data_IF_242876396300
#
_entry.id   IF_242876396300
#
_cell.length_a   1.000
_cell.length_b   1.000
_cell.length_c   1.000
_cell.angle_alpha   90.00
_cell.angle_beta   90.00
_cell.angle_gamma   90.00
#
_symmetry.space_group_name_H-M   'P 1'
#
loop_
_entity.id
_entity.type
_entity.pdbx_description
1 polymer ?
#
# COMPACT_ATOMS: atom_id res chain seq x y z
N UNK A 1 -1.59 41.16 24.21
CA UNK A 1 -1.22 40.14 23.69
C UNK A 1 -1.59 39.32 22.83
N UNK A 2 -0.46 38.80 22.30
CA UNK A 2 -0.08 38.05 20.76
C UNK A 2 -0.79 36.63 20.64
N UNK A 3 -1.45 36.25 19.59
CA UNK A 3 -1.17 35.39 18.84
C UNK A 3 -2.04 35.72 17.43
N UNK A 4 -1.43 36.12 16.33
CA UNK A 4 -1.97 35.31 15.16
C UNK A 4 -2.54 33.84 15.02
N UNK A 5 -3.55 33.58 14.60
CA UNK A 5 -3.73 31.83 14.20
C UNK A 5 -4.29 32.39 12.51
N UNK A 6 -2.74 31.92 11.91
CA UNK A 6 -2.75 32.38 10.43
C UNK A 6 -2.92 30.96 10.08
N UNK A 7 -4.16 30.46 9.73
CA UNK A 7 -4.31 29.24 8.64
C UNK A 7 -3.56 29.18 7.77
N UNK A 8 -2.50 28.36 7.02
CA UNK A 8 -1.95 28.37 5.93
C UNK A 8 -2.76 27.70 4.81
N UNK A 9 -3.15 28.90 4.41
CA UNK A 9 -3.69 28.50 2.96
C UNK A 9 -3.26 28.69 1.71
N UNK A 10 -1.81 27.55 1.71
CA UNK A 10 -1.60 26.95 0.89
C UNK A 10 -2.47 27.50 -0.94
N UNK A 11 -2.27 28.08 -1.56
CA UNK A 11 -3.09 27.85 -2.73
C UNK A 11 -2.26 27.22 -3.51
N UNK A 12 -2.92 25.85 -3.74
CA UNK A 12 -2.28 24.76 -4.73
C UNK A 12 -2.97 24.57 -6.02
N UNK A 13 -2.50 24.77 -7.15
CA UNK A 13 -2.68 24.50 -8.29
C UNK A 13 -2.57 23.62 -9.01
N UNK A 14 -3.13 22.08 -9.10
CA UNK A 14 -3.00 21.02 -9.95
C UNK A 14 -3.21 20.95 -11.29
N UNK A 15 -2.37 20.99 -11.71
CA UNK A 15 -2.33 20.80 -13.46
C UNK A 15 -2.07 19.63 -13.59
N UNK A 16 -2.91 18.88 -14.37
CA UNK A 16 -2.82 17.37 -14.87
C UNK A 16 -2.58 18.06 -16.44
N UNK A 17 -1.87 16.98 -17.36
CA UNK A 17 -1.57 17.45 -18.61
C UNK A 17 -2.45 16.59 -19.66
N UNK A 18 -3.80 15.91 -19.01
CA UNK A 18 -4.46 15.45 -19.70
C UNK A 18 -5.82 16.12 -19.97
N UNK A 19 -6.15 16.73 -21.16
CA UNK A 19 -7.53 16.89 -21.51
C UNK A 19 -8.63 15.78 -21.50
N UNK A 20 -8.89 15.55 -20.62
CA UNK A 20 -10.04 14.26 -20.39
C UNK A 20 -10.29 14.48 -19.09
N UNK A 21 -11.63 13.99 -19.34
CA UNK A 21 -12.57 13.57 -17.76
C UNK A 21 -11.59 12.58 -16.84
N UNK A 22 -11.47 12.64 -15.69
CA UNK A 22 -11.27 11.99 -14.92
C UNK A 22 -12.30 10.87 -14.60
N UNK A 23 -11.94 9.64 -14.52
CA UNK A 23 -11.21 8.69 -14.81
C UNK A 23 -10.59 8.19 -16.25
N UNK A 24 -9.48 8.12 -16.87
CA UNK A 24 -9.24 7.82 -18.25
C UNK A 24 -8.05 6.81 -18.91
N UNK A 25 -8.53 5.77 -19.47
CA UNK A 25 -7.60 4.70 -19.91
C UNK A 25 -5.80 4.58 -19.62
N UNK A 26 -5.52 6.10 -19.65
CA UNK A 26 -3.96 5.78 -20.30
C UNK A 26 -2.74 6.47 -19.46
N UNK A 27 -3.50 6.56 -17.83
CA UNK A 27 -2.16 6.82 -16.77
C UNK A 27 -1.76 5.04 -16.17
N UNK A 28 -0.60 5.41 -15.62
CA UNK A 28 -0.29 4.20 -15.01
C UNK A 28 -0.90 3.79 -13.44
N UNK A 29 -1.96 4.93 -13.41
CA UNK A 29 -3.20 4.96 -12.33
C UNK A 29 -4.40 4.33 -12.87
N UNK A 30 -4.18 3.73 -13.78
CA UNK A 30 -5.38 2.54 -14.55
C UNK A 30 -5.30 1.50 -13.85
N UNK A 31 -7.06 1.11 -13.70
CA UNK A 31 -7.04 -0.15 -12.82
C UNK A 31 -8.03 0.37 -11.46
N UNK A 32 -8.76 -0.99 -10.73
CA UNK A 32 -9.85 -0.26 -9.97
C UNK A 32 -8.63 -0.32 -8.72
N UNK A 33 -7.41 -1.43 -8.77
CA UNK A 33 -6.92 -1.23 -7.17
C UNK A 33 -5.40 -1.28 -7.40
N UNK A 34 -4.97 -0.57 -6.32
CA UNK A 34 -3.41 -0.87 -6.00
C UNK A 34 -2.96 -1.62 -4.72
N UNK A 35 -1.39 -2.19 -4.74
CA UNK A 35 -1.16 -3.03 -4.12
C UNK A 35 -0.73 -1.92 -2.95
N UNK A 36 -0.86 -2.06 -1.37
CA UNK A 36 -0.12 -1.66 -0.61
C UNK A 36 0.66 -2.27 0.36
N UNK A 37 1.76 -2.21 0.53
CA UNK A 37 2.61 -3.67 1.18
C UNK A 37 4.39 -3.01 2.18
N UNK A 38 4.49 -3.61 3.21
CA UNK A 38 5.43 -3.58 4.03
C UNK A 38 6.48 -3.88 3.33
N UNK A 39 6.60 -5.21 2.65
CA UNK A 39 7.30 -6.14 2.08
C UNK A 39 8.16 -5.82 0.86
N UNK A 40 9.59 -4.86 1.60
CA UNK A 40 10.53 -4.42 0.03
C UNK A 40 12.02 -5.11 1.08
N UNK A 41 12.42 -5.36 0.17
CA UNK A 41 14.32 -5.32 0.55
C UNK A 41 14.87 -4.44 1.27
N UNK A 42 14.25 -2.98 0.61
CA UNK A 42 15.26 -1.93 1.31
C UNK A 42 14.35 -1.35 2.45
N UNK A 43 14.58 -1.13 3.81
CA UNK A 43 14.72 -0.45 4.36
C UNK A 43 14.02 0.42 4.54
N UNK A 44 14.27 1.41 3.84
CA UNK A 44 13.80 2.76 4.21
C UNK A 44 12.30 2.94 3.56
N UNK A 45 11.74 2.02 2.61
CA UNK A 45 10.76 1.93 1.59
C UNK A 45 9.91 1.11 2.95
N UNK A 46 9.86 0.07 3.82
CA UNK A 46 9.18 -0.21 4.92
C UNK A 46 8.85 0.34 5.89
N UNK A 47 9.93 1.34 6.36
CA UNK A 47 10.14 2.23 7.26
C UNK A 47 8.91 3.74 7.10
N UNK A 48 8.97 4.30 5.46
CA UNK A 48 8.25 5.26 4.93
C UNK A 48 6.87 4.62 4.96
N UNK A 49 6.42 3.15 5.28
CA UNK A 49 5.07 2.65 4.77
C UNK A 49 4.09 3.02 6.14
N UNK A 50 4.79 3.07 7.37
CA UNK A 50 4.47 3.10 8.48
C UNK A 50 3.11 4.52 8.53
N UNK A 51 4.09 5.83 7.87
CA UNK A 51 3.18 7.01 7.80
C UNK A 51 2.35 7.01 6.93
N UNK A 52 2.72 6.23 5.66
CA UNK A 52 1.79 6.15 4.28
C UNK A 52 0.48 5.21 5.27
N UNK A 53 -0.10 4.24 5.60
CA UNK A 53 -0.92 3.72 6.19
C UNK A 53 -1.84 4.62 7.33
N UNK A 54 -0.88 5.33 7.79
CA UNK A 54 -1.24 6.48 8.93
C UNK A 54 -2.16 7.67 8.09
N UNK A 55 -1.73 7.97 6.39
CA UNK A 55 -2.35 8.81 6.26
C UNK A 55 -3.61 8.21 4.91
N UNK A 56 -3.25 6.97 5.18
CA UNK A 56 -4.43 6.24 3.97
C UNK A 56 -5.72 6.46 5.00
N UNK A 57 -5.32 6.09 6.22
CA UNK A 57 -6.57 5.92 7.53
C UNK A 57 -6.54 7.04 7.37
N UNK A 58 -6.43 8.46 7.81
CA UNK A 58 -6.65 9.93 8.24
C UNK A 58 -7.47 9.98 6.32
N UNK A 59 -7.41 9.66 5.11
CA UNK A 59 -8.21 10.18 4.02
C UNK A 59 -9.53 9.31 4.35
N UNK A 60 -9.28 8.09 5.01
CA UNK A 60 -10.74 7.40 4.83
C UNK A 60 -11.46 8.04 6.03
N UNK A 61 -11.18 8.51 6.76
CA UNK A 61 -12.03 9.17 8.39
C UNK A 61 -12.34 10.95 7.50
N UNK A 62 -11.50 11.58 6.89
CA UNK A 62 -12.09 13.02 6.36
C UNK A 62 -13.21 12.43 5.15
N UNK A 63 -12.86 11.40 4.15
CA UNK A 63 -13.99 11.67 3.44
C UNK A 63 -14.96 10.40 3.41
N UNK A 64 -14.71 9.61 4.34
CA UNK A 64 -15.76 9.05 4.68
C UNK A 64 -16.17 7.62 4.07
N UNK A 65 -15.35 7.21 3.10
CA UNK A 65 -15.52 6.19 2.18
C UNK A 65 -14.00 4.98 2.61
N UNK A 66 -14.54 4.06 2.24
CA UNK A 66 -13.60 3.03 2.32
C UNK A 66 -12.50 2.49 0.97
N UNK A 67 -11.10 2.98 1.03
CA UNK A 67 -10.01 3.36 0.66
C UNK A 67 -9.09 1.78 0.29
N UNK A 68 -9.08 1.67 1.62
CA UNK A 68 -8.36 0.39 2.10
C UNK A 68 -8.90 -0.70 1.98
N UNK A 69 -8.30 -1.65 2.03
CA UNK A 69 -8.98 -3.21 2.24
C UNK A 69 -7.34 -4.23 2.33
N UNK A 70 -7.22 -4.94 3.75
CA UNK A 70 -6.49 -5.19 4.32
C UNK A 70 -6.69 -6.78 3.75
N UNK A 71 -5.68 -7.63 2.68
CA UNK A 71 -5.80 -8.76 2.53
C UNK A 71 -5.13 -9.61 2.45
N UNK A 72 -3.87 -9.11 2.82
CA UNK A 72 -2.63 -9.86 3.37
C UNK A 72 -1.84 -9.53 1.91
N UNK A 73 -0.84 -10.00 1.98
CA UNK A 73 0.27 -9.93 0.76
C UNK A 73 1.03 -11.00 0.76
N UNK A 74 0.88 -12.40 -0.21
CA UNK A 74 1.53 -13.09 -0.49
C UNK A 74 2.96 -13.61 -1.06
N UNK A 75 4.32 -13.66 -0.61
CA UNK A 75 5.29 -13.55 -1.17
C UNK A 75 5.91 -14.66 -1.20
N UNK A 76 6.38 -15.45 -2.25
CA UNK A 76 6.99 -16.87 -2.62
C UNK A 76 8.59 -16.14 -3.80
N UNK A 77 9.59 -17.23 -3.09
CA UNK A 77 10.16 -17.01 -4.69
C UNK A 77 11.29 -18.34 -3.57
N UNK A 78 12.55 -18.50 -4.48
CA UNK A 78 13.60 -19.34 -4.01
C UNK A 78 14.56 -19.01 -2.40
N UNK A 79 14.08 -19.69 -1.45
CA UNK A 79 14.57 -19.53 -0.15
C UNK A 79 16.12 -18.75 0.21
N UNK A 80 16.61 -19.61 -0.88
CA UNK A 80 18.61 -19.15 -1.23
C UNK A 80 18.39 -18.04 -2.03
N UNK A 81 17.41 -17.56 -2.51
CA UNK A 81 17.69 -16.06 -3.09
C UNK A 81 17.88 -14.49 -2.39
N UNK A 82 19.34 -13.62 -2.75
CA UNK A 82 19.51 -13.13 -2.09
C UNK A 82 18.28 -11.86 -2.27
N UNK A 83 17.24 -11.70 -3.21
CA UNK A 83 16.55 -10.63 -3.08
C UNK A 83 15.10 -10.86 -1.57
N UNK A 84 14.99 -12.92 -1.92
CA UNK A 84 13.96 -13.25 -0.50
C UNK A 84 14.27 -12.68 0.80
N UNK A 85 15.42 -13.45 1.06
CA UNK A 85 16.39 -13.07 2.12
C UNK A 85 16.36 -11.78 2.56
N UNK A 86 16.89 -10.69 1.95
CA UNK A 86 16.78 -9.68 2.54
C UNK A 86 15.68 -8.74 2.13
N UNK A 87 14.29 -9.03 1.99
CA UNK A 87 12.80 -8.86 2.00
C UNK A 87 12.39 -9.46 3.72
N UNK A 88 12.60 -10.84 3.67
CA UNK A 88 12.04 -11.09 4.79
C UNK A 88 13.11 -10.65 6.14
N UNK A 89 14.18 -10.34 6.04
CA UNK A 89 15.59 -9.70 7.04
C UNK A 89 14.92 -8.57 7.45
N UNK A 90 14.35 -7.49 6.41
CA UNK A 90 13.57 -6.07 6.31
C UNK A 90 12.38 -6.20 7.54
N UNK A 91 11.42 -7.09 6.81
CA UNK A 91 10.25 -7.39 7.54
C UNK A 91 10.54 -7.68 8.84
N UNK A 92 11.07 -8.74 9.27
CA UNK A 92 11.72 -9.17 10.62
C UNK A 92 12.05 -8.11 11.39
N UNK A 93 13.23 -7.00 10.77
CA UNK A 93 13.96 -6.26 11.59
C UNK A 93 12.95 -4.95 11.95
N UNK A 94 12.30 -4.79 11.09
CA UNK A 94 11.25 -3.23 11.06
C UNK A 94 9.97 -4.20 11.74
N UNK A 95 9.83 -5.29 12.53
CA UNK A 95 8.69 -5.39 13.13
C UNK A 95 7.25 -5.63 12.85
N UNK A 96 7.31 -5.87 11.27
CA UNK A 96 6.30 -5.65 10.76
C UNK A 96 5.41 -7.09 11.05
N UNK A 97 4.50 -7.16 11.04
CA UNK A 97 3.28 -8.65 11.31
C UNK A 97 2.91 -9.50 9.90
N UNK A 98 3.94 -10.38 10.05
CA UNK A 98 4.01 -11.21 9.32
C UNK A 98 3.91 -12.98 9.13
N UNK A 99 3.17 -13.77 9.07
CA UNK A 99 3.09 -15.09 8.39
C UNK A 99 4.38 -15.72 7.50
N UNK A 100 5.62 -16.66 8.47
CA UNK A 100 6.33 -17.74 7.58
C UNK A 100 5.89 -18.99 7.20
N UNK A 101 5.24 -19.07 5.56
CA UNK A 101 5.02 -20.46 5.61
C UNK A 101 5.87 -21.54 5.24
N UNK A 102 6.09 -22.48 5.58
CA UNK A 102 6.55 -23.75 5.04
C UNK A 102 6.14 -24.38 4.01
N UNK A 103 6.21 -25.30 3.64
CA UNK A 103 5.96 -26.80 2.95
C UNK A 103 4.61 -27.41 3.64
N UNK A 104 5.19 -27.76 5.09
CA UNK A 104 4.34 -28.37 5.94
C UNK A 104 3.00 -27.88 6.34
N UNK A 105 2.53 -26.27 6.47
CA UNK A 105 1.91 -25.81 6.88
C UNK A 105 0.67 -24.55 5.80
N UNK A 106 1.66 -24.11 4.44
CA UNK A 106 1.13 -24.00 3.46
C UNK A 106 0.64 -23.73 2.66
N UNK A 107 0.00 -25.51 2.99
CA UNK A 107 -1.24 -25.69 1.80
C UNK A 107 -3.02 -25.50 2.91
N UNK A 108 -2.51 -25.46 4.31
CA UNK A 108 -3.47 -25.33 5.58
C UNK A 108 -3.90 -23.85 5.55
N UNK A 109 -2.81 -22.69 4.92
CA UNK A 109 -2.78 -21.32 4.86
C UNK A 109 -3.29 -20.77 3.38
N UNK A 110 -3.05 -21.33 2.33
CA UNK A 110 -3.42 -21.03 0.92
C UNK A 110 -3.67 -22.85 0.10
N UNK A 111 -4.59 -22.87 0.30
CA UNK A 111 -5.06 -24.22 0.16
C UNK A 111 -4.94 -24.56 -1.94
N UNK A 112 -4.98 -23.61 -2.44
CA UNK A 112 -5.11 -23.44 -3.55
C UNK A 112 -3.57 -23.20 -4.77
N UNK A 113 -2.79 -22.73 -3.73
CA UNK A 113 -1.53 -22.65 -4.40
C UNK A 113 -0.20 -23.71 -3.98
N UNK A 114 0.59 -24.20 -4.73
CA UNK A 114 1.64 -24.75 -4.76
C UNK A 114 3.00 -23.87 -3.96
N UNK A 115 3.64 -24.68 -3.27
CA UNK A 115 5.35 -23.92 -3.14
C UNK A 115 5.82 -24.82 -3.65
N UNK A 116 6.85 -24.50 -4.34
CA UNK A 116 7.55 -25.06 -5.48
C UNK A 116 8.92 -25.50 -4.00
N UNK A 117 9.87 -27.12 -4.46
CA UNK A 117 11.14 -27.63 -3.69
C UNK A 117 11.78 -26.44 -3.91
N UNK A 118 12.37 -26.07 -2.51
CA UNK A 118 13.60 -24.64 -2.33
C UNK A 118 12.88 -23.53 -2.24
N UNK A 119 11.44 -23.46 -2.40
CA UNK A 119 10.93 -21.62 -2.30
C UNK A 119 10.29 -21.69 -1.00
N UNK A 120 10.35 -20.67 -0.68
CA UNK A 120 10.05 -19.96 0.55
C UNK A 120 8.86 -19.33 0.05
N UNK A 121 7.80 -19.19 1.79
CA UNK A 121 7.04 -18.07 1.55
C UNK A 121 6.73 -17.32 2.71
N UNK A 122 6.36 -15.89 2.65
CA UNK A 122 6.08 -15.07 3.72
C UNK A 122 4.65 -14.58 3.20
N UNK A 123 4.22 -13.86 4.68
CA UNK A 123 2.66 -13.16 4.34
C UNK A 123 2.75 -12.05 5.08
N UNK A 124 3.33 -10.57 4.30
CA UNK A 124 2.69 -9.36 4.99
C UNK A 124 1.30 -9.44 5.25
N UNK A 125 1.14 -9.58 6.89
CA UNK A 125 -0.29 -9.43 7.27
C UNK A 125 -0.88 -8.21 6.99
N UNK A 126 -0.02 -7.01 7.15
CA UNK A 126 -0.77 -5.31 7.15
C UNK A 126 -0.81 -5.46 5.67
N UNK A 127 -0.65 -5.68 4.57
CA UNK A 127 -0.63 -5.71 3.23
C UNK A 127 -1.36 -5.60 2.44
N UNK A 128 -2.31 -5.29 1.30
CA UNK A 128 -3.62 -5.06 0.76
C UNK A 128 -4.17 -4.58 -0.43
N UNK A 129 -4.67 -4.05 -0.40
CA UNK A 129 -5.37 -3.52 -1.49
C UNK A 129 -5.98 -1.97 -1.76
N UNK A 130 -5.69 -0.95 -2.40
CA UNK A 130 -6.06 0.46 -2.24
C UNK A 130 -6.92 0.62 -3.38
N UNK A 131 -8.43 0.91 -3.48
CA UNK A 131 -9.35 1.30 -4.22
C UNK A 131 -9.08 2.98 -5.01
N UNK A 132 -8.12 2.65 -6.45
CA UNK A 132 -7.48 3.90 -6.54
C UNK A 132 -8.31 5.11 -7.37
N UNK A 133 -9.47 4.33 -7.72
CA UNK A 133 -10.49 5.06 -8.55
C UNK A 133 -10.91 6.09 -7.16
N UNK A 134 -12.00 5.21 -6.25
CA UNK A 134 -12.39 6.09 -5.03
C UNK A 134 -11.34 7.38 -4.50
N UNK A 135 -9.68 6.98 -4.48
CA UNK A 135 -8.83 7.97 -3.88
C UNK A 135 -9.19 8.84 -4.40
N UNK A 136 -8.81 8.89 -6.46
CA UNK A 136 -8.50 9.99 -6.71
C UNK A 136 -10.37 10.40 -6.38
N UNK A 137 -10.98 10.22 -6.48
CA UNK A 137 -12.35 10.95 -6.60
C UNK A 137 -12.59 12.07 -5.27
N UNK A 138 -12.15 10.58 -3.99
CA UNK A 138 -12.10 11.65 -2.97
C UNK A 138 -11.17 12.67 -3.00
N UNK A 139 -10.22 13.05 -3.23
CA UNK A 139 -8.64 13.96 -3.46
C UNK A 139 -9.86 15.08 -4.71
N UNK A 140 -10.43 14.85 -5.45
CA UNK A 140 -11.04 15.66 -6.91
C UNK A 140 -12.42 16.53 -5.76
N UNK A 141 -12.85 15.81 -5.08
CA UNK A 141 -14.43 16.49 -4.18
C UNK A 141 -13.87 17.65 -3.20
N UNK A 142 -13.01 17.19 -2.30
CA UNK A 142 -12.46 17.96 -1.12
C UNK A 142 -11.48 19.35 -1.91
N UNK A 143 -11.10 19.49 -2.99
CA UNK A 143 -10.37 20.44 -3.59
C UNK A 143 -11.15 21.12 -4.88
N UNK A 144 -11.89 20.26 -5.53
CA UNK A 144 -13.07 21.29 -6.64
C UNK A 144 -14.47 21.85 -5.92
N UNK A 145 -14.16 22.05 -5.07
CA UNK A 145 -15.24 23.44 -4.48
C UNK A 145 -14.94 24.67 -4.82
N UNK A 146 -14.92 25.44 -6.02
CA UNK A 146 -15.10 26.67 -5.94
C UNK A 146 -15.86 26.95 -7.57
#
# INVERSE_FOLDING_TARGET
>A
MLFPNQSNFNRVLLCSSFQFVLPHSRGSSHGQTRIIRKAYEQDFYTQMMEECYELWAQLEQEAGVKLYRQTGLLVMGPEDSQSYQLMKETLQKNKVPIAILNRDNFCQHIPNVNLAVGDGAVVDITAGVLYADRALKTVQVQHGSC
#
